data_IF_618344117157
#
_entry.id   IF_618344117157
#
_cell.length_a   1.000
_cell.length_b   1.000
_cell.length_c   1.000
_cell.angle_alpha   90.00
_cell.angle_beta   90.00
_cell.angle_gamma   90.00
#
_symmetry.space_group_name_H-M   'P 1'
#
loop_
_entity.id
_entity.type
_entity.pdbx_description
1 polymer ?
#
# COMPACT_ATOMS: atom_id res chain seq x y z
N UNK A 1 16.07 -22.44 -5.48
CA UNK A 1 15.62 -20.96 -5.06
C UNK A 1 14.51 -20.67 -3.75
N UNK A 2 13.71 -22.08 -3.29
CA UNK A 2 12.44 -21.50 -2.63
C UNK A 2 12.68 -21.91 -1.16
N UNK A 3 13.55 -22.38 -1.04
CA UNK A 3 14.05 -22.74 0.61
C UNK A 3 15.30 -21.60 0.75
N UNK A 4 15.33 -21.08 0.35
CA UNK A 4 16.80 -19.85 1.27
C UNK A 4 16.02 -19.04 1.59
N UNK A 5 14.42 -18.26 1.48
CA UNK A 5 13.78 -17.14 1.81
C UNK A 5 12.84 -17.58 2.91
N UNK A 6 12.34 -19.23 3.10
CA UNK A 6 11.17 -19.76 4.21
C UNK A 6 12.14 -19.26 5.63
N UNK A 7 12.82 -18.80 5.75
CA UNK A 7 13.30 -18.03 7.27
C UNK A 7 14.20 -16.87 7.68
N UNK A 8 13.73 -15.97 6.68
CA UNK A 8 14.37 -14.36 6.63
C UNK A 8 13.32 -13.93 7.54
N UNK A 9 14.46 -13.19 8.92
CA UNK A 9 14.39 -12.49 9.86
C UNK A 9 13.43 -11.31 9.30
N UNK A 10 12.63 -10.80 9.49
CA UNK A 10 11.87 -9.65 9.13
C UNK A 10 12.66 -8.36 9.52
N UNK A 11 13.02 -7.48 8.85
CA UNK A 11 13.65 -6.50 8.73
C UNK A 11 13.19 -5.13 8.69
N UNK A 12 13.44 -4.68 9.48
CA UNK A 12 13.02 -3.21 10.01
C UNK A 12 13.59 -2.23 9.91
N UNK A 13 13.16 -0.99 8.53
CA UNK A 13 14.00 0.30 8.14
C UNK A 13 14.04 1.45 9.55
N UNK A 14 15.04 1.95 9.82
CA UNK A 14 15.45 3.08 10.90
C UNK A 14 13.48 4.53 10.57
N UNK A 15 13.16 5.02 11.33
CA UNK A 15 12.75 6.41 10.78
C UNK A 15 13.58 7.30 10.75
N UNK A 16 12.55 8.14 9.82
CA UNK A 16 13.16 9.16 8.55
C UNK A 16 13.79 10.63 9.85
N UNK A 17 14.92 11.09 9.89
CA UNK A 17 15.13 12.12 10.49
C UNK A 17 15.24 13.39 10.01
N UNK A 18 15.51 14.24 10.59
CA UNK A 18 15.38 15.67 9.66
C UNK A 18 16.81 15.60 8.95
N UNK A 19 17.24 16.14 8.22
CA UNK A 19 18.36 16.47 7.50
C UNK A 19 18.12 14.99 6.32
N UNK A 20 17.83 13.87 6.69
CA UNK A 20 17.48 12.95 5.83
C UNK A 20 17.22 13.08 4.13
N UNK A 21 17.77 12.25 3.55
CA UNK A 21 17.22 12.43 1.71
C UNK A 21 15.96 11.15 1.85
N UNK A 22 15.26 11.55 0.55
CA UNK A 22 14.24 10.34 0.57
C UNK A 22 13.83 10.53 -1.22
N UNK A 23 14.00 9.12 -1.79
CA UNK A 23 14.06 8.96 -3.10
C UNK A 23 12.73 9.03 -3.21
N UNK A 24 12.28 9.62 -4.48
CA UNK A 24 11.03 9.36 -5.17
C UNK A 24 10.63 8.67 -6.81
N UNK A 25 10.21 7.59 -6.66
CA UNK A 25 10.12 6.10 -7.69
C UNK A 25 9.07 6.44 -8.28
N UNK A 26 8.90 6.34 -9.45
CA UNK A 26 7.79 5.84 -10.51
C UNK A 26 7.99 4.48 -11.18
N UNK A 27 7.42 3.62 -10.10
CA UNK A 27 7.96 2.25 -10.17
C UNK A 27 6.70 1.29 -11.37
N UNK A 28 5.27 2.01 -10.87
CA UNK A 28 4.41 1.64 -12.46
C UNK A 28 4.15 2.78 -13.16
N UNK A 29 3.01 3.29 -13.19
CA UNK A 29 2.68 4.62 -13.69
C UNK A 29 3.36 5.76 -13.75
N UNK A 30 4.13 6.64 -14.85
CA UNK A 30 4.84 8.03 -14.75
C UNK A 30 3.90 8.76 -14.72
N UNK A 31 3.05 9.26 -14.37
CA UNK A 31 2.12 10.18 -14.48
C UNK A 31 3.19 11.35 -13.86
N UNK A 32 3.84 11.31 -12.70
CA UNK A 32 4.50 12.16 -11.83
C UNK A 32 5.44 13.12 -13.26
N UNK A 33 5.88 12.43 -14.47
CA UNK A 33 6.95 13.25 -15.49
C UNK A 33 6.15 14.07 -16.07
N UNK A 34 4.81 13.94 -15.75
CA UNK A 34 4.16 14.57 -16.95
C UNK A 34 3.11 15.93 -16.62
N UNK A 35 3.47 16.79 -17.61
CA UNK A 35 3.37 18.31 -17.57
C UNK A 35 2.27 18.49 -16.64
N UNK A 36 1.02 17.79 -16.96
CA UNK A 36 -0.39 18.47 -16.03
C UNK A 36 -0.06 17.49 -14.81
N UNK A 37 0.77 17.41 -14.15
CA UNK A 37 1.48 16.94 -12.29
C UNK A 37 2.91 17.68 -11.98
N UNK A 38 3.11 19.06 -12.63
CA UNK A 38 4.29 19.47 -12.34
C UNK A 38 4.26 20.38 -11.56
N UNK A 39 2.66 20.89 -10.48
CA UNK A 39 2.43 21.77 -9.55
C UNK A 39 2.41 20.74 -8.80
N UNK A 40 1.87 19.10 -8.26
CA UNK A 40 2.43 18.43 -7.30
C UNK A 40 3.65 18.35 -6.91
N UNK A 41 4.74 18.59 -7.54
CA UNK A 41 6.12 18.12 -7.75
C UNK A 41 6.29 19.37 -6.75
N UNK A 42 6.03 20.54 -6.57
CA UNK A 42 6.59 21.40 -6.17
C UNK A 42 5.56 21.50 -4.95
N UNK A 43 4.23 21.33 -4.50
CA UNK A 43 3.62 21.20 -3.51
C UNK A 43 4.34 20.17 -2.71
N UNK A 44 4.51 18.59 -3.14
CA UNK A 44 5.10 17.30 -2.50
C UNK A 44 6.40 17.83 -2.25
N UNK A 45 7.24 18.35 -2.62
CA UNK A 45 8.78 18.98 -2.28
C UNK A 45 9.00 19.78 -0.98
N UNK A 46 7.77 20.70 -1.39
CA UNK A 46 7.82 21.82 -0.06
C UNK A 46 7.44 21.16 1.30
N UNK A 47 6.00 19.98 0.94
CA UNK A 47 5.86 19.35 2.61
C UNK A 47 6.83 18.28 2.78
N UNK A 48 8.03 17.92 2.20
CA UNK A 48 9.07 17.28 2.57
C UNK A 48 10.07 18.37 3.38
N UNK A 49 10.48 18.92 2.64
CA UNK A 49 11.13 20.24 3.73
C UNK A 49 10.86 20.86 4.45
N UNK A 50 9.44 20.79 4.79
CA UNK A 50 8.56 21.37 6.05
C UNK A 50 9.02 20.19 7.20
N UNK A 51 9.08 19.00 6.76
CA UNK A 51 9.68 17.86 7.74
C UNK A 51 11.26 18.12 8.19
N UNK A 52 11.60 18.89 7.13
CA UNK A 52 13.29 18.82 7.67
C UNK A 52 13.65 17.85 6.61
N UNK A 53 13.17 17.38 5.27
CA UNK A 53 13.11 16.06 4.25
C UNK A 53 14.09 16.73 2.88
N UNK A 54 15.43 15.87 2.55
CA UNK A 54 15.38 16.48 1.39
C UNK A 54 14.84 15.32 -0.04
N UNK A 55 14.77 15.73 -1.36
CA UNK A 55 14.05 15.14 -1.77
C UNK A 55 14.84 14.62 -2.75
N UNK A 56 14.77 13.64 -3.63
CA UNK A 56 15.77 13.05 -4.78
C UNK A 56 14.91 12.25 -5.55
N UNK A 57 14.74 12.75 -6.78
CA UNK A 57 13.99 11.98 -8.00
C UNK A 57 14.94 11.27 -8.53
N UNK A 58 13.96 9.74 -8.56
CA UNK A 58 15.26 8.96 -9.41
C UNK A 58 15.22 8.98 -11.13
N UNK A 59 16.24 9.19 -11.44
CA UNK A 59 16.84 9.18 -12.67
C UNK A 59 15.74 9.11 -14.14
N UNK A 60 14.92 8.08 -13.54
CA UNK A 60 14.01 8.26 -14.58
C UNK A 60 12.45 8.30 -14.44
N UNK A 61 12.32 8.55 -12.76
CA UNK A 61 11.14 8.88 -11.85
C UNK A 61 9.96 9.62 -12.88
N UNK A 62 10.49 11.12 -13.61
CA UNK A 62 10.21 11.58 -14.02
C UNK A 62 10.00 12.14 -15.54
N UNK A 63 10.69 10.65 -16.19
CA UNK A 63 10.08 10.17 -17.37
C UNK A 63 8.78 10.35 -18.29
N UNK A 64 7.49 10.29 -17.75
CA UNK A 64 6.45 9.94 -18.26
C UNK A 64 5.68 9.24 -18.40
N UNK A 65 4.18 9.01 -19.14
CA UNK A 65 3.88 7.18 -18.89
C UNK A 65 4.21 6.57 -19.52
N UNK A 66 4.99 7.48 -21.22
CA UNK A 66 5.17 6.17 -22.65
C UNK A 66 6.28 5.98 -21.87
N UNK A 67 7.60 6.82 -21.61
CA UNK A 67 8.82 6.01 -21.40
C UNK A 67 8.29 5.06 -20.51
N UNK A 68 7.80 5.25 -19.11
CA UNK A 68 8.12 4.39 -18.08
C UNK A 68 7.65 3.10 -18.44
N UNK A 69 6.07 2.75 -19.28
CA UNK A 69 5.34 1.83 -19.95
C UNK A 69 6.32 0.89 -20.59
N UNK A 70 7.04 1.89 -21.34
CA UNK A 70 8.30 1.22 -22.55
C UNK A 70 9.51 0.65 -21.86
N UNK A 71 9.89 1.09 -20.21
CA UNK A 71 11.10 0.82 -19.94
C UNK A 71 11.31 0.34 -18.53
N UNK A 72 10.24 -0.75 -18.50
CA UNK A 72 10.24 -1.53 -17.03
C UNK A 72 11.91 -1.67 -16.62
N UNK A 73 12.96 -2.02 -17.30
CA UNK A 73 14.34 -2.04 -16.48
C UNK A 73 14.69 -1.16 -15.96
N UNK A 74 14.45 0.65 -16.32
CA UNK A 74 15.04 1.51 -16.17
C UNK A 74 14.05 1.96 -14.76
N UNK A 75 12.84 1.67 -14.84
CA UNK A 75 12.09 1.69 -13.16
C UNK A 75 12.82 0.71 -12.14
N UNK A 76 13.20 -0.82 -12.63
CA UNK A 76 13.69 -1.47 -11.62
C UNK A 76 14.91 -0.80 -11.09
N UNK A 77 15.88 -0.40 -12.37
CA UNK A 77 17.33 0.33 -11.94
C UNK A 77 17.28 1.69 -11.23
N UNK A 78 16.25 2.45 -10.89
CA UNK A 78 15.55 3.49 -9.78
C UNK A 78 15.62 2.89 -8.34
N UNK A 79 14.85 1.86 -8.57
CA UNK A 79 14.21 1.33 -7.54
C UNK A 79 15.90 0.54 -6.69
N UNK A 80 16.57 -0.38 -7.39
CA UNK A 80 18.21 -1.01 -7.34
C UNK A 80 18.57 0.50 -6.83
N UNK A 81 19.23 1.62 -7.59
CA UNK A 81 19.77 2.28 -7.18
C UNK A 81 19.88 3.48 -6.07
N UNK A 82 18.40 3.09 -5.64
CA UNK A 82 17.90 4.03 -4.19
C UNK A 82 18.28 3.07 -3.27
N UNK A 83 18.35 2.11 -3.24
CA UNK A 83 18.48 0.87 -2.06
C UNK A 83 20.29 1.19 -2.06
N UNK A 84 20.97 0.99 -3.32
CA UNK A 84 22.56 1.02 -3.31
C UNK A 84 23.19 2.47 -2.98
N UNK A 85 22.08 3.25 -2.86
CA UNK A 85 22.59 4.89 -2.23
C UNK A 85 22.55 4.82 -0.82
N UNK A 86 23.88 5.01 0.08
CA UNK A 86 23.24 4.77 1.26
C UNK A 86 23.42 6.43 1.96
N UNK A 87 23.10 7.58 1.10
CA UNK A 87 22.45 8.64 1.66
C UNK A 87 20.63 8.40 1.58
N UNK A 88 20.26 7.57 0.72
CA UNK A 88 18.75 7.34 0.87
C UNK A 88 18.59 6.97 2.57
N UNK A 89 18.00 7.66 2.97
CA UNK A 89 16.88 6.73 4.41
C UNK A 89 15.17 6.05 3.94
N UNK A 90 14.90 6.88 3.31
CA UNK A 90 13.66 6.21 2.37
C UNK A 90 13.69 6.68 0.52
N UNK A 91 12.46 5.44 0.92
CA UNK A 91 11.45 5.33 -0.76
C UNK A 91 10.13 5.72 -0.90
N UNK A 92 9.56 6.70 -1.44
CA UNK A 92 8.46 7.08 -1.43
C UNK A 92 8.03 6.60 -2.72
N UNK A 93 6.49 6.25 -3.13
CA UNK A 93 6.46 5.81 -4.53
C UNK A 93 5.56 6.75 -4.84
N UNK A 94 5.80 7.41 -5.95
CA UNK A 94 5.09 8.51 -6.35
C UNK A 94 3.59 8.73 -6.93
N UNK A 95 3.46 7.11 -7.59
CA UNK A 95 2.17 6.76 -7.20
C UNK A 95 1.88 5.19 -7.23
N UNK A 96 0.54 4.83 -7.92
CA UNK A 96 0.48 3.41 -8.47
C UNK A 96 0.21 3.24 -9.77
N UNK A 97 -0.46 2.18 -10.38
CA UNK A 97 -0.51 1.99 -11.67
C UNK A 97 -1.24 0.45 -11.61
N UNK A 98 -0.28 -0.31 -12.83
CA UNK A 98 -1.30 -1.64 -13.04
C UNK A 98 -0.42 -2.74 -13.85
N UNK A 99 1.16 -2.12 -13.91
CA UNK A 99 2.15 -3.04 -13.95
C UNK A 99 3.45 -3.44 -13.46
N UNK A 100 3.48 -3.07 -12.28
CA UNK A 100 4.88 -2.73 -11.75
C UNK A 100 5.52 -4.99 -11.18
N UNK A 101 4.40 -5.37 -11.65
CA UNK A 101 4.93 -6.86 -12.13
C UNK A 101 6.33 -7.02 -12.96
N UNK A 102 6.15 -6.23 -13.92
CA UNK A 102 7.33 -6.07 -14.98
C UNK A 102 8.82 -6.18 -14.22
N UNK A 103 8.91 -5.61 -12.89
CA UNK A 103 10.43 -5.27 -12.40
C UNK A 103 10.83 -6.56 -11.98
N UNK A 104 9.83 -7.48 -11.71
CA UNK A 104 10.43 -8.83 -10.81
C UNK A 104 11.34 -9.46 -11.40
N UNK A 105 11.77 -9.49 -12.50
CA UNK A 105 12.72 -10.44 -13.27
C UNK A 105 13.87 -9.24 -12.76
N UNK A 106 13.78 -8.20 -13.15
CA UNK A 106 15.05 -7.36 -12.88
C UNK A 106 15.65 -6.99 -11.71
N UNK A 107 14.70 -7.51 -10.47
CA UNK A 107 14.86 -7.76 -9.56
C UNK A 107 15.25 -8.64 -8.60
N UNK A 108 14.17 -9.25 -8.48
CA UNK A 108 14.25 -11.00 -7.97
C UNK A 108 15.58 -11.86 -8.54
N UNK A 109 16.32 -11.19 -9.85
CA UNK A 109 17.51 -11.86 -10.16
C UNK A 109 18.73 -11.46 -10.18
N UNK A 110 18.69 -10.02 -9.28
CA UNK A 110 20.14 -9.26 -9.18
C UNK A 110 20.45 -9.77 -7.93
N UNK A 111 21.35 -10.13 -7.62
CA UNK A 111 21.76 -10.37 -5.93
C UNK A 111 22.22 -9.15 -5.69
N UNK A 112 22.78 -8.03 -6.24
CA UNK A 112 23.62 -6.90 -5.42
C UNK A 112 22.24 -6.60 -4.87
N UNK A 113 21.23 -6.12 -5.73
CA UNK A 113 19.48 -5.64 -5.17
C UNK A 113 19.10 -6.47 -4.10
N UNK A 114 19.12 -7.72 -3.89
CA UNK A 114 18.92 -8.56 -3.02
C UNK A 114 19.77 -8.39 -1.56
N UNK A 115 20.63 -7.69 -1.83
CA UNK A 115 22.03 -8.12 -0.93
C UNK A 115 21.92 -6.37 -0.19
N UNK A 116 21.79 -5.66 -1.14
CA UNK A 116 21.67 -4.27 -0.92
C UNK A 116 20.22 -3.84 0.10
N UNK A 117 18.93 -4.70 -0.21
CA UNK A 117 17.84 -4.42 0.73
C UNK A 117 18.23 -5.11 1.94
N UNK A 118 19.14 -6.03 2.05
CA UNK A 118 19.53 -7.01 3.39
C UNK A 118 20.23 -5.97 4.23
N UNK A 119 21.15 -5.57 3.43
CA UNK A 119 22.07 -4.60 4.49
C UNK A 119 22.02 -3.69 5.03
N UNK A 120 21.00 -2.44 3.73
CA UNK A 120 20.19 -1.49 4.12
C UNK A 120 18.84 -1.18 4.23
N UNK A 121 18.52 -1.89 5.08
CA UNK A 121 16.74 -1.55 4.62
C UNK A 121 16.82 -0.04 4.92
N UNK A 122 15.38 0.34 4.18
CA UNK A 122 14.92 1.45 3.81
C UNK A 122 13.26 1.53 3.90
N UNK A 123 13.09 2.51 4.48
CA UNK A 123 11.64 2.68 4.44
C UNK A 123 11.15 2.54 3.22
N UNK A 124 9.88 2.21 2.95
CA UNK A 124 9.18 1.92 1.34
C UNK A 124 7.91 2.41 1.63
N UNK A 125 7.29 3.57 1.18
CA UNK A 125 5.67 3.10 1.14
C UNK A 125 5.07 3.89 -0.14
N UNK A 126 3.95 3.11 -0.38
CA UNK A 126 2.90 3.39 -1.20
C UNK A 126 1.91 2.69 -1.34
N UNK A 127 0.91 2.56 -1.77
CA UNK A 127 -0.74 1.93 -1.89
C UNK A 127 -0.74 1.29 -3.43
N UNK A 128 -1.60 0.73 -3.88
CA UNK A 128 -2.18 0.53 -5.11
C UNK A 128 -1.52 -0.84 -5.45
N UNK A 129 -1.01 -0.55 -7.22
CA UNK A 129 -0.25 -1.27 -7.82
C UNK A 129 1.06 -1.35 -6.99
N UNK A 130 1.50 -0.86 -5.99
CA UNK A 130 2.70 -1.00 -5.07
C UNK A 130 2.52 -2.10 -4.17
N UNK A 131 1.48 -3.10 -4.22
CA UNK A 131 1.08 -4.38 -3.29
C UNK A 131 1.97 -5.44 -3.56
N UNK A 132 2.02 -5.62 -5.45
CA UNK A 132 3.31 -5.85 -6.13
C UNK A 132 4.84 -5.90 -5.12
N UNK A 133 5.23 -4.84 -4.91
CA UNK A 133 6.46 -4.47 -4.51
C UNK A 133 6.52 -4.91 -3.37
N UNK A 134 5.40 -4.30 -2.15
CA UNK A 134 5.32 -4.57 -1.17
C UNK A 134 5.53 -6.39 -0.71
N UNK A 135 5.09 -7.25 -1.95
CA UNK A 135 5.19 -8.76 -1.72
C UNK A 135 6.38 -8.86 -1.92
N UNK A 136 6.75 -8.40 -2.78
CA UNK A 136 8.40 -8.77 -3.43
C UNK A 136 9.23 -8.41 -1.72
N UNK A 137 9.41 -7.28 -1.32
CA UNK A 137 9.82 -7.01 -0.26
C UNK A 137 9.82 -7.68 1.12
N UNK A 138 8.68 -8.16 1.26
CA UNK A 138 8.02 -8.97 2.30
C UNK A 138 8.65 -10.47 1.61
N UNK A 139 8.65 -10.79 0.94
CA UNK A 139 9.59 -12.04 0.26
C UNK A 139 10.88 -12.18 0.87
N UNK A 140 11.17 -10.81 0.25
CA UNK A 140 13.14 -10.44 0.73
C UNK A 140 13.42 -10.31 2.04
N UNK A 141 11.74 -10.24 3.05
CA UNK A 141 12.09 -10.23 4.83
C UNK A 141 12.32 -8.66 4.90
N UNK A 142 11.93 -7.52 4.04
CA UNK A 142 12.11 -6.17 4.83
C UNK A 142 10.38 -5.91 4.53
N UNK A 143 10.20 -5.40 6.09
CA UNK A 143 9.14 -4.80 6.50
C UNK A 143 8.87 -3.26 5.74
N UNK A 144 7.94 -3.09 4.83
CA UNK A 144 6.94 -1.87 4.35
C UNK A 144 6.03 -1.39 4.70
N UNK A 145 5.59 -0.08 4.24
CA UNK A 145 4.20 0.34 4.74
C UNK A 145 3.48 0.80 3.37
N UNK A 146 2.14 0.06 3.57
CA UNK A 146 0.96 0.17 2.89
C UNK A 146 0.62 1.57 2.86
N UNK A 147 0.52 2.79 2.74
CA UNK A 147 0.34 4.03 2.96
C UNK A 147 0.29 5.13 2.19
N UNK A 148 0.58 6.62 3.05
CA UNK A 148 0.85 7.37 1.60
C UNK A 148 1.94 6.95 0.61
N UNK A 149 1.36 7.61 -0.45
CA UNK A 149 2.24 7.97 -1.32
C UNK A 149 2.68 9.58 -1.94
N UNK A 150 3.24 9.90 -3.06
CA UNK A 150 4.08 11.11 -3.18
C UNK A 150 2.85 12.55 -3.89
N UNK A 151 1.90 11.54 -5.02
CA UNK A 151 1.38 12.69 -5.48
C UNK A 151 -0.60 12.30 -4.66
N UNK A 152 -0.58 11.28 -4.08
CA UNK A 152 -2.22 11.28 -3.43
C UNK A 152 -2.33 12.08 -2.23
N UNK A 153 -1.44 12.12 -1.36
CA UNK A 153 -1.00 12.43 0.02
C UNK A 153 0.17 13.59 0.49
N UNK A 154 1.33 13.76 -0.01
CA UNK A 154 2.36 14.57 0.12
C UNK A 154 1.60 15.42 -1.54
N UNK A 155 1.46 15.43 -2.12
CA UNK A 155 1.80 16.65 -2.82
C UNK A 155 -0.15 16.86 -3.29
N UNK A 156 -1.13 16.20 -1.95
CA UNK A 156 -2.63 17.00 -2.10
C UNK A 156 -2.78 18.15 -2.46
N UNK A 157 -3.79 18.57 -3.14
CA UNK A 157 -3.64 20.24 -4.30
C UNK A 157 -4.34 21.21 -2.71
N UNK A 158 -4.95 20.77 -1.86
CA UNK A 158 -5.36 21.16 -0.63
C UNK A 158 -4.18 22.08 0.01
N UNK A 159 -4.74 23.20 0.37
CA UNK A 159 -3.91 24.15 1.19
C UNK A 159 -2.65 23.34 1.91
N UNK A 160 -2.88 22.15 2.73
CA UNK A 160 -2.48 21.18 3.58
C UNK A 160 -2.79 20.10 3.46
N UNK A 161 -1.89 19.31 3.41
CA UNK A 161 -2.13 17.42 3.60
C UNK A 161 -3.60 17.68 4.62
N UNK A 162 -4.27 16.38 4.10
CA UNK A 162 -5.16 16.08 4.88
C UNK A 162 -5.15 15.34 6.31
N UNK A 163 -5.47 16.06 7.28
CA UNK A 163 -4.97 15.66 8.47
C UNK A 163 -4.61 14.12 9.08
N UNK A 164 -5.82 13.28 8.98
CA UNK A 164 -5.45 12.24 9.34
C UNK A 164 -4.31 11.03 8.48
N UNK A 165 -4.11 11.62 7.19
CA UNK A 165 -3.02 10.64 6.18
C UNK A 165 -1.75 11.68 6.64
N UNK A 166 -2.11 12.91 7.15
CA UNK A 166 -0.31 14.19 7.60
C UNK A 166 -0.13 12.70 8.81
N UNK A 167 -1.15 12.64 9.98
CA UNK A 167 -0.54 12.06 10.96
C UNK A 167 -0.44 10.69 10.70
N UNK A 168 -0.58 9.95 9.46
CA UNK A 168 0.12 8.21 8.82
C UNK A 168 1.53 8.75 8.35
N UNK A 169 1.57 9.75 7.89
CA UNK A 169 3.29 10.02 6.96
C UNK A 169 3.89 10.69 8.15
N UNK A 170 3.67 11.55 9.15
CA UNK A 170 4.54 11.72 10.15
C UNK A 170 4.74 10.74 11.24
N UNK A 171 4.01 9.55 11.25
CA UNK A 171 4.11 7.87 11.31
C UNK A 171 5.77 7.22 10.93
N UNK A 172 6.34 8.53 10.09
CA UNK A 172 7.38 7.49 9.48
C UNK A 172 8.77 8.66 9.87
N UNK A 173 8.47 9.82 10.60
CA UNK A 173 9.39 10.67 11.24
C UNK A 173 9.95 10.07 12.48
N UNK A 174 11.17 10.41 13.31
CA UNK A 174 11.34 9.82 14.49
C UNK A 174 10.93 10.91 15.67
N UNK A 175 10.68 10.46 16.48
CA UNK A 175 10.08 11.06 17.71
C UNK A 175 8.19 11.29 17.46
N UNK A 176 7.71 10.44 16.46
CA UNK A 176 6.30 10.72 16.70
C UNK A 176 5.82 9.31 16.45
N UNK A 177 4.93 9.20 17.75
CA UNK A 177 4.32 7.68 17.54
C UNK A 177 2.67 7.74 16.71
N UNK A 178 2.44 6.62 16.34
CA UNK A 178 1.23 6.25 15.61
C UNK A 178 1.01 4.84 16.01
N UNK A 179 0.30 4.62 17.14
CA UNK A 179 0.27 3.22 17.58
C UNK A 179 -1.28 2.66 17.29
N UNK A 180 -2.12 3.60 17.17
CA UNK A 180 -3.76 3.40 17.64
C UNK A 180 -4.50 4.02 16.63
N UNK A 181 -4.51 3.55 15.64
CA UNK A 181 -5.56 3.36 14.29
C UNK A 181 -6.87 3.71 15.10
N UNK A 182 -8.33 4.45 15.14
CA UNK A 182 -8.94 4.61 14.71
C UNK A 182 -9.71 5.32 13.28
N UNK A 183 -11.04 4.84 13.60
CA UNK A 183 -11.75 5.46 12.46
C UNK A 183 -11.48 7.08 12.04
N UNK A 184 -11.35 7.75 11.06
CA UNK A 184 -11.60 9.34 10.66
C UNK A 184 -13.03 9.59 11.15
N UNK A 185 -13.33 11.02 11.56
CA UNK A 185 -14.31 11.69 11.95
C UNK A 185 -15.07 11.97 10.56
N UNK A 186 -13.92 11.94 9.42
CA UNK A 186 -14.26 12.70 8.04
C UNK A 186 -13.90 12.02 7.02
N UNK A 187 -14.12 11.94 5.80
CA UNK A 187 -14.23 10.68 4.58
C UNK A 187 -14.54 12.09 3.49
N UNK A 188 -13.91 11.76 2.22
CA UNK A 188 -13.51 12.47 1.31
C UNK A 188 -13.97 11.76 0.14
N UNK A 189 -14.65 12.70 -1.12
CA UNK A 189 -14.98 11.89 -2.33
C UNK A 189 -13.43 12.42 -3.26
N UNK A 190 -13.19 11.09 -3.95
CA UNK A 190 -12.49 11.20 -5.00
C UNK A 190 -12.43 12.59 -5.59
N UNK A 191 -11.00 12.97 -5.87
CA UNK A 191 -10.84 14.22 -6.60
C UNK A 191 -10.83 14.31 -7.98
N UNK A 192 -11.68 14.84 -8.77
CA UNK A 192 -11.87 14.44 -9.94
C UNK A 192 -11.23 15.89 -10.74
N UNK A 193 -10.71 16.99 -10.57
CA UNK A 193 -9.95 17.87 -11.09
C UNK A 193 -9.07 17.77 -10.18
N UNK A 194 -7.46 17.73 -10.76
CA UNK A 194 -5.99 17.67 -10.45
C UNK A 194 -5.14 18.52 -11.08
N UNK A 195 -5.86 19.87 -11.97
CA UNK A 195 -5.49 20.93 -12.90
C UNK A 195 -4.51 21.60 -11.80
N UNK A 196 -3.72 22.27 -12.32
CA UNK A 196 -3.11 23.28 -11.72
C UNK A 196 -3.93 24.45 -11.03
N UNK A 197 -5.11 24.68 -11.86
CA UNK A 197 -6.01 25.85 -11.38
C UNK A 197 -6.76 25.31 -10.19
N UNK A 198 -7.03 24.06 -9.89
CA UNK A 198 -7.38 23.75 -8.85
C UNK A 198 -6.82 23.84 -7.17
N UNK A 199 -5.53 24.22 -7.29
CA UNK A 199 -4.76 24.05 -6.16
C UNK A 199 -5.41 24.88 -5.80
N UNK A 200 -5.50 24.94 -3.92
CA UNK A 200 -5.75 25.37 -2.83
C UNK A 200 -7.66 25.22 -3.14
N UNK A 201 -8.08 24.41 -3.86
CA UNK A 201 -9.20 23.76 -3.29
C UNK A 201 -9.12 22.52 -2.54
N UNK A 202 -10.62 22.67 -1.52
CA UNK A 202 -10.24 22.00 -0.58
C UNK A 202 -11.36 20.18 -1.48
N UNK A 203 -11.45 19.36 -0.78
CA UNK A 203 -12.26 18.12 -1.35
C UNK A 203 -13.51 18.18 -0.96
N UNK A 204 -14.55 17.88 -1.57
CA UNK A 204 -15.58 17.26 -1.01
C UNK A 204 -15.77 15.97 0.22
N UNK A 205 -16.12 16.71 1.57
CA UNK A 205 -16.06 15.87 2.41
C UNK A 205 -17.22 15.83 2.85
N UNK A 206 -17.46 14.57 3.65
CA UNK A 206 -17.87 13.98 4.18
C UNK A 206 -18.53 13.44 5.88
N UNK A 207 -18.91 13.68 6.84
CA UNK A 207 -18.87 12.78 8.14
C UNK A 207 -19.30 11.72 7.65
N UNK A 208 -18.01 10.97 9.07
CA UNK A 208 -18.13 9.28 8.69
C UNK A 208 -18.98 9.10 9.85
N UNK A 209 -20.25 8.13 8.89
CA UNK A 209 -21.32 7.73 9.92
C UNK A 209 -21.76 6.55 10.12
N UNK A 210 -20.51 5.58 10.02
CA UNK A 210 -19.82 4.35 10.07
C UNK A 210 -18.85 3.87 11.29
N UNK A 211 -18.17 4.31 11.14
CA UNK A 211 -16.79 3.67 11.79
C UNK A 211 -16.19 2.37 11.44
N UNK A 212 -15.29 1.92 12.55
CA UNK A 212 -14.95 0.77 12.20
C UNK A 212 -16.24 -0.57 12.30
N UNK A 213 -16.46 -0.93 11.60
CA UNK A 213 -17.73 -2.61 11.74
C UNK A 213 -17.54 -3.82 11.73
N UNK A 214 -17.57 -4.69 12.65
CA UNK A 214 -17.33 -6.11 12.61
C UNK A 214 -18.41 -6.86 12.16
N UNK A 215 -17.82 -7.42 11.14
CA UNK A 215 -19.66 -7.91 10.15
C UNK A 215 -19.35 -9.35 11.20
N UNK A 216 -18.22 -10.13 11.15
CA UNK A 216 -18.81 -11.56 11.97
C UNK A 216 -17.81 -11.31 12.88
N UNK A 217 -17.21 -12.68 13.48
CA UNK A 217 -16.42 -13.12 14.77
C UNK A 217 -16.30 -12.90 15.79
N UNK A 218 -14.73 -12.87 16.58
CA UNK A 218 -14.57 -12.17 17.45
C UNK A 218 -14.33 -10.73 17.79
N UNK A 219 -14.40 -10.23 18.57
CA UNK A 219 -14.20 -8.56 18.92
C UNK A 219 -12.71 -8.27 18.76
N UNK A 220 -12.24 -9.23 19.31
CA UNK A 220 -10.64 -8.52 19.65
C UNK A 220 -9.99 -10.11 18.94
N UNK A 221 -9.33 -9.68 18.29
CA UNK A 221 -8.00 -10.57 17.65
C UNK A 221 -6.60 -9.98 17.26
N UNK A 222 -5.77 -10.67 16.86
CA UNK A 222 -4.43 -10.51 16.74
C UNK A 222 -3.66 -11.04 15.60
N UNK A 223 -2.63 -10.72 15.10
CA UNK A 223 -1.57 -11.24 13.68
C UNK A 223 -1.13 -10.39 13.18
N UNK A 224 0.01 -10.94 12.32
CA UNK A 224 1.00 -10.09 11.70
C UNK A 224 0.02 -9.78 10.21
N UNK A 225 0.34 -8.02 9.57
CA UNK A 225 -0.14 -7.93 8.92
C UNK A 225 0.22 -8.10 7.22
N UNK A 226 -0.21 -8.64 6.99
CA UNK A 226 0.05 -9.04 5.41
C UNK A 226 -1.21 -9.07 4.19
N UNK A 227 -1.23 -8.22 2.79
CA UNK A 227 -2.24 -7.86 2.33
C UNK A 227 -1.78 -6.79 1.47
N UNK A 228 -3.02 -6.24 0.74
CA UNK A 228 -2.68 -5.17 -0.18
C UNK A 228 -3.91 -4.95 -1.08
N UNK A 229 -4.15 -4.48 -2.27
CA UNK A 229 -5.27 -3.74 -3.14
C UNK A 229 -5.41 -5.21 -3.29
N UNK A 230 -6.70 -5.19 -3.34
CA UNK A 230 -7.59 -6.32 -3.74
C UNK A 230 -7.76 -7.07 -5.17
N UNK A 231 -7.57 -5.57 -6.13
CA UNK A 231 -7.77 -5.98 -7.61
C UNK A 231 -6.10 -6.49 -7.73
N UNK A 232 -5.10 -6.05 -7.61
CA UNK A 232 -3.76 -6.56 -7.70
C UNK A 232 -3.30 -7.85 -7.27
N UNK A 233 -4.17 -8.00 -6.08
CA UNK A 233 -4.00 -9.44 -5.19
C UNK A 233 -4.33 -10.57 -6.53
N UNK A 234 -5.84 -10.51 -7.06
CA UNK A 234 -6.71 -10.66 -8.19
C UNK A 234 -6.12 -10.76 -9.15
N UNK A 235 -4.94 -9.67 -9.76
CA UNK A 235 -4.41 -10.00 -11.05
C UNK A 235 -3.11 -10.82 -11.37
N UNK A 236 -2.42 -11.05 -9.99
CA UNK A 236 -1.07 -11.45 -9.79
C UNK A 236 -1.90 -13.16 -9.91
N UNK A 237 -3.05 -13.69 -9.93
CA UNK A 237 -3.52 -14.79 -9.73
C UNK A 237 -4.35 -15.10 -11.06
N UNK A 238 -4.34 -14.12 -11.83
CA UNK A 238 -5.27 -14.53 -13.10
C UNK A 238 -4.61 -13.79 -14.15
N UNK A 239 -5.15 -14.13 -15.45
CA UNK A 239 -4.64 -13.30 -16.35
C UNK A 239 -5.55 -12.40 -17.24
N UNK A 240 -6.31 -11.45 -16.09
CA UNK A 240 -7.53 -10.42 -16.29
C UNK A 240 -6.91 -9.12 -17.13
N UNK A 241 -5.97 -8.87 -16.70
CA UNK A 241 -5.25 -7.50 -17.28
C UNK A 241 -4.45 -8.07 -17.91
N UNK A 242 -3.49 -8.43 -17.76
CA UNK A 242 -2.37 -8.89 -18.50
C UNK A 242 -2.18 -10.77 -19.15
N UNK A 243 -1.57 -11.00 -20.01
CA UNK A 243 -1.81 -12.32 -20.05
C UNK A 243 -0.36 -13.20 -19.46
N UNK A 244 0.72 -12.20 -19.25
CA UNK A 244 1.59 -12.38 -19.11
C UNK A 244 2.15 -12.55 -17.31
N UNK A 245 1.00 -11.40 -16.64
CA UNK A 245 1.06 -11.05 -14.87
C UNK A 245 0.83 -12.41 -14.32
N UNK A 246 -0.06 -13.30 -14.41
CA UNK A 246 -0.10 -14.59 -13.29
C UNK A 246 1.76 -15.06 -13.63
N UNK A 247 1.74 -15.74 -14.71
CA UNK A 247 3.13 -16.56 -15.05
C UNK A 247 4.13 -15.59 -14.22
N UNK A 248 4.18 -14.39 -15.02
CA UNK A 248 5.50 -14.26 -13.98
C UNK A 248 5.99 -13.59 -12.27
N UNK A 249 4.66 -13.92 -11.84
CA UNK A 249 4.65 -13.77 -10.37
C UNK A 249 4.75 -15.20 -10.01
N UNK A 250 4.05 -15.91 -10.46
CA UNK A 250 4.05 -17.71 -9.67
C UNK A 250 5.41 -17.96 -10.16
N UNK A 251 6.35 -17.32 -11.17
CA UNK A 251 7.47 -17.78 -11.37
C UNK A 251 8.61 -17.41 -10.18
N UNK A 252 8.13 -15.96 -9.69
CA UNK A 252 9.17 -15.60 -8.54
C UNK A 252 8.12 -16.19 -7.11
N UNK A 253 7.09 -16.80 -7.28
CA UNK A 253 6.52 -17.17 -6.12
C UNK A 253 6.01 -15.78 -5.09
N UNK A 254 5.70 -15.06 -5.84
CA UNK A 254 4.84 -13.62 -5.39
C UNK A 254 3.78 -13.53 -4.21
N UNK A 255 3.10 -13.76 -4.85
CA UNK A 255 1.61 -14.61 -4.23
C UNK A 255 1.80 -15.83 -2.67
N UNK A 256 1.81 -15.34 -1.67
CA UNK A 256 2.01 -16.25 -0.17
C UNK A 256 1.70 -17.72 -0.22
N UNK A 257 2.36 -18.64 -0.22
CA UNK A 257 1.71 -19.77 0.14
C UNK A 257 0.84 -19.92 1.56
N UNK A 258 0.42 -21.29 1.44
CA UNK A 258 -0.76 -21.14 2.57
C UNK A 258 -0.18 -21.27 4.30
N UNK A 259 1.30 -21.20 4.00
CA UNK A 259 2.07 -21.90 5.53
C UNK A 259 2.39 -19.99 5.99
N UNK A 260 2.65 -19.09 5.25
CA UNK A 260 2.70 -18.18 5.12
C UNK A 260 1.26 -16.87 6.06
N UNK A 261 0.52 -17.66 5.02
CA UNK A 261 -0.97 -16.87 5.74
C UNK A 261 -1.47 -17.37 7.10
N UNK A 262 -0.40 -18.28 7.19
CA UNK A 262 -1.43 -19.00 9.17
C UNK A 262 -0.73 -17.40 9.91
N UNK A 263 -1.98 -16.95 10.61
CA UNK A 263 -1.98 -16.55 11.98
C UNK A 263 -1.56 -14.87 12.16
N UNK A 264 -1.93 -14.52 10.04
CA UNK A 264 -1.75 -13.02 9.52
C UNK A 264 -3.07 -12.45 9.73
N UNK A 265 -2.93 -11.35 9.65
CA UNK A 265 -4.40 -10.43 10.05
C UNK A 265 -4.58 -10.30 8.05
N UNK A 266 -5.00 -10.44 7.40
CA UNK A 266 -5.36 -10.32 5.92
C UNK A 266 -5.84 -8.77 6.07
N UNK A 267 -5.42 -8.04 5.51
CA UNK A 267 -5.44 -6.65 4.96
C UNK A 267 -5.41 -6.35 3.60
N UNK A 268 -7.71 -6.25 3.19
CA UNK A 268 -7.51 -6.03 1.56
C UNK A 268 -8.29 -4.63 1.20
N UNK A 269 -8.05 -3.87 -0.06
CA UNK A 269 -9.10 -2.92 -0.11
C UNK A 269 -9.80 -3.08 -1.42
N UNK A 270 -10.21 -1.93 -1.95
CA UNK A 270 -10.67 -1.73 -3.43
C UNK A 270 -10.03 -0.43 -4.37
N UNK A 271 -10.05 -0.57 -5.28
CA UNK A 271 -9.06 -0.07 -6.03
C UNK A 271 -10.02 1.40 -6.56
N UNK A 272 -9.46 2.53 -7.31
CA UNK A 272 -10.40 3.81 -7.63
C UNK A 272 -11.25 3.49 -8.54
N UNK A 273 -11.11 2.52 -9.32
CA UNK A 273 -12.40 1.77 -10.15
C UNK A 273 -13.69 1.37 -9.91
N UNK A 274 -13.80 1.35 -8.54
CA UNK A 274 -15.16 0.95 -7.59
C UNK A 274 -15.52 -0.57 -8.61
N UNK A 275 -15.07 -1.77 -8.41
CA UNK A 275 -15.30 -2.60 -8.98
C UNK A 275 -17.06 -3.00 -8.72
N UNK A 276 -17.37 -3.67 -9.96
CA UNK A 276 -18.66 -3.63 -9.48
C UNK A 276 -18.93 -5.10 -8.56
N UNK A 277 -20.37 -5.21 -7.93
CA UNK A 277 -20.47 -6.07 -6.77
C UNK A 277 -19.99 -7.32 -7.36
N UNK A 278 -20.42 -7.99 -8.74
CA UNK A 278 -20.10 -9.18 -9.28
C UNK A 278 -18.42 -9.50 -9.29
N UNK A 279 -17.60 -8.50 -9.48
CA UNK A 279 -16.52 -8.00 -9.93
C UNK A 279 -15.59 -8.61 -8.35
N UNK A 280 -16.05 -8.28 -7.54
CA UNK A 280 -15.75 -8.21 -6.23
C UNK A 280 -16.04 -9.27 -5.47
N UNK A 281 -16.85 -9.56 -5.75
CA UNK A 281 -17.18 -11.47 -5.09
C UNK A 281 -16.13 -11.87 -5.67
N UNK A 282 -16.07 -12.13 -7.70
CA UNK A 282 -15.07 -13.18 -7.79
C UNK A 282 -13.25 -12.51 -7.13
N UNK A 283 -13.21 -11.61 -6.64
CA UNK A 283 -11.97 -11.07 -6.33
C UNK A 283 -11.33 -11.94 -5.01
N UNK A 284 -12.80 -11.63 -4.07
CA UNK A 284 -12.73 -12.45 -2.45
C UNK A 284 -12.89 -13.61 -2.77
N UNK A 285 -13.79 -14.20 -3.92
CA UNK A 285 -13.63 -15.73 -4.11
C UNK A 285 -12.39 -16.71 -4.47
N UNK A 286 -11.67 -16.20 -5.46
CA UNK A 286 -10.33 -16.48 -6.04
C UNK A 286 -9.06 -16.74 -4.36
N UNK A 287 -9.23 -16.00 -2.99
CA UNK A 287 -8.76 -16.03 -2.15
C UNK A 287 -9.29 -16.76 -1.16
N UNK A 288 -10.30 -16.77 -1.24
CA UNK A 288 -11.21 -18.14 -0.40
C UNK A 288 -10.93 -19.60 -1.24
N UNK A 289 -10.18 -19.83 -2.71
CA UNK A 289 -10.08 -20.87 -3.63
C UNK A 289 -8.33 -21.18 -2.95
N UNK A 290 -7.88 -19.89 -2.86
CA UNK A 290 -6.44 -20.47 -2.20
C UNK A 290 -5.94 -20.83 -0.42
N UNK A 291 -7.96 -20.66 -0.16
CA UNK A 291 -7.78 -20.82 1.19
C UNK A 291 -7.51 -20.23 2.42
N UNK A 292 -6.97 -18.84 1.93
CA UNK A 292 -6.53 -17.88 2.52
C UNK A 292 -7.27 -17.59 3.52
N UNK A 293 -8.60 -17.55 3.65
CA UNK A 293 -9.78 -17.33 4.95
C UNK A 293 -9.93 -18.61 6.03
N UNK A 294 -9.14 -19.61 5.48
CA UNK A 294 -8.92 -20.90 6.10
C UNK A 294 -8.13 -20.99 7.73
N UNK A 295 -6.84 -19.73 6.92
CA UNK A 295 -5.83 -19.84 7.89
C UNK A 295 -5.63 -18.52 8.67
N UNK A 296 -5.89 -17.69 8.18
CA UNK A 296 -5.62 -15.90 8.82
C UNK A 296 -6.20 -15.72 10.02
N UNK A 297 -6.03 -15.21 10.98
CA UNK A 297 -6.47 -14.88 12.53
C UNK A 297 -7.85 -14.11 12.27
N UNK A 298 -7.77 -12.94 11.23
CA UNK A 298 -9.23 -12.14 11.12
C UNK A 298 -8.74 -10.95 9.57
N UNK A 299 -9.28 -10.53 8.86
CA UNK A 299 -9.19 -9.68 8.10
C UNK A 299 -10.11 -8.07 7.94
N UNK A 300 -8.99 -7.12 7.84
CA UNK A 300 -9.38 -5.63 8.12
C UNK A 300 -9.32 -5.57 6.26
N UNK A 301 -10.85 -5.21 5.62
CA UNK A 301 -11.29 -4.39 4.78
C UNK A 301 -11.19 -2.85 5.58
N UNK A 302 -10.63 -2.21 3.79
CA UNK A 302 -10.73 -0.65 3.51
C UNK A 302 -11.57 -0.29 3.04
N UNK A 303 -12.17 1.03 3.55
CA UNK A 303 -13.26 1.33 3.47
C UNK A 303 -13.24 1.36 1.79
N UNK A 304 -14.56 1.39 0.87
CA UNK A 304 -14.67 1.26 -0.02
C UNK A 304 -14.64 3.04 -0.84
N UNK A 305 -13.78 3.02 -1.90
CA UNK A 305 -13.85 4.29 -2.26
C UNK A 305 -15.12 4.68 -2.90
N UNK A 306 -15.27 6.00 -2.00
CA UNK A 306 -16.70 6.93 -2.60
C UNK A 306 -18.20 6.42 -1.59
N UNK A 307 -17.66 5.25 -0.88
CA UNK A 307 -19.21 4.51 0.26
C UNK A 307 -19.31 3.99 -1.51
N UNK A 308 -18.55 2.86 -2.45
CA UNK A 308 -19.32 2.77 -3.61
C UNK A 308 -19.77 1.25 -3.39
N UNK A 309 -20.84 1.09 -3.42
CA UNK A 309 -21.72 -0.83 -3.62
C UNK A 309 -21.12 -0.83 -1.65
N UNK A 310 -21.26 0.08 -0.72
CA UNK A 310 -20.56 -0.23 0.59
C UNK A 310 -21.31 -1.22 1.09
N UNK A 311 -23.13 -1.94 1.40
CA UNK A 311 -23.74 -2.76 1.96
C UNK A 311 -23.75 -4.14 1.03
N UNK A 312 -23.33 -4.07 -0.22
CA UNK A 312 -23.16 -5.20 -0.93
C UNK A 312 -21.86 -6.17 -0.48
N UNK A 313 -20.98 -5.30 -0.85
CA UNK A 313 -19.51 -5.38 -0.05
C UNK A 313 -19.56 -6.09 0.91
N UNK A 314 -20.04 -5.58 2.11
CA UNK A 314 -20.83 -6.75 3.89
C UNK A 314 -21.31 -7.73 2.62
N UNK A 315 -22.45 -7.99 2.54
CA UNK A 315 -23.14 -8.94 1.96
C UNK A 315 -21.68 -10.18 1.26
N UNK A 316 -21.45 -9.51 0.60
CA UNK A 316 -20.47 -10.61 -0.60
C UNK A 316 -19.30 -11.14 0.96
N UNK A 317 -18.45 -10.02 1.54
CA UNK A 317 -17.60 -10.58 2.15
C UNK A 317 -18.18 -11.97 3.23
N UNK A 318 -19.13 -11.54 4.33
CA UNK A 318 -19.84 -12.28 4.90
C UNK A 318 -20.48 -13.39 3.80
N UNK A 319 -20.93 -13.89 2.78
CA UNK A 319 -21.66 -15.03 1.47
C UNK A 319 -20.03 -15.36 1.81
N UNK A 320 -19.09 -14.85 1.07
CA UNK A 320 -18.02 -15.29 0.20
C UNK A 320 -17.07 -16.41 1.30
N UNK A 321 -16.41 -15.62 2.65
CA UNK A 321 -15.68 -16.41 3.61
C UNK A 321 -16.42 -17.48 4.28
N UNK A 322 -17.91 -17.02 4.14
CA UNK A 322 -18.60 -18.50 4.87
C UNK A 322 -17.79 -18.99 5.81
N UNK A 323 -17.48 -18.08 6.89
CA UNK A 323 -16.94 -18.48 8.10
C UNK A 323 -17.12 -17.86 9.26
N UNK A 324 -17.73 -18.05 10.09
CA UNK A 324 -18.85 -17.10 10.94
C UNK A 324 -17.87 -16.88 12.13
N UNK A 325 -16.84 -17.77 12.63
CA UNK A 325 -16.13 -17.63 13.19
C UNK A 325 -14.32 -16.52 13.18
N UNK A 326 -14.17 -16.52 12.25
CA UNK A 326 -13.26 -15.75 11.44
C UNK A 326 -13.59 -14.22 11.66
N UNK A 327 -13.05 -12.90 12.13
CA UNK A 327 -13.36 -11.74 12.23
C UNK A 327 -13.30 -11.48 11.29
N UNK A 328 -14.07 -9.99 10.83
CA UNK A 328 -13.76 -9.32 9.46
C UNK A 328 -14.70 -7.68 10.16
N UNK A 329 -13.35 -7.15 9.75
CA UNK A 329 -13.65 -5.43 10.26
C UNK A 329 -13.73 -5.10 8.89
N UNK A 330 -14.54 -3.90 8.92
CA UNK A 330 -14.86 -3.24 7.56
C UNK A 330 -14.49 -2.01 7.75
N UNK A 331 -14.95 -1.48 6.71
CA UNK A 331 -14.53 0.59 6.67
C UNK A 331 -13.38 0.79 7.04
N UNK A 332 -12.30 0.18 7.28
CA UNK A 332 -11.14 0.61 7.79
C UNK A 332 -10.41 2.06 6.50
N UNK A 333 -9.51 3.06 7.68
CA UNK A 333 -9.12 3.81 6.53
C UNK A 333 -7.83 3.86 6.16
N UNK A 334 -7.74 3.05 5.11
CA UNK A 334 -6.42 2.33 4.36
C UNK A 334 -7.01 2.10 3.14
N UNK A 335 -5.56 2.20 2.11
CA UNK A 335 -5.80 2.26 0.66
C UNK A 335 -6.41 3.26 -0.19
N UNK A 336 -7.26 2.91 -1.30
CA UNK A 336 -7.62 4.34 -2.22
C UNK A 336 -8.37 5.24 -1.70
N UNK A 337 -9.48 4.57 -0.14
CA UNK A 337 -10.42 5.75 0.21
C UNK A 337 -9.72 6.49 0.76
N UNK A 338 -9.94 8.31 0.83
CA UNK A 338 -9.57 9.19 1.45
C UNK A 338 -10.16 10.13 2.84
N UNK A 339 -9.86 9.84 3.60
CA UNK A 339 -8.34 9.68 4.32
C UNK A 339 -7.87 8.75 4.50
N UNK A 340 -6.69 8.23 4.54
CA UNK A 340 -5.85 6.62 4.88
C UNK A 340 -4.96 6.59 6.03
N UNK A 341 -4.50 5.56 6.76
CA UNK A 341 -3.91 5.76 7.62
C UNK A 341 -2.82 4.67 6.95
N UNK A 342 -1.67 4.28 7.69
CA UNK A 342 -0.51 3.39 7.33
C UNK A 342 -0.88 1.91 7.77
N UNK A 343 -0.95 0.66 7.44
CA UNK A 343 0.02 -0.51 7.62
C UNK A 343 0.91 -1.45 7.62
N UNK A 344 1.92 -1.37 8.46
CA UNK A 344 2.99 -1.86 8.39
C UNK A 344 2.86 -3.31 7.83
N UNK A 345 3.81 -3.96 6.96
CA UNK A 345 3.99 -5.12 6.84
C UNK A 345 4.87 -5.90 7.41
N UNK A 346 4.24 -7.38 8.42
CA UNK A 346 5.02 -8.34 8.93
C UNK A 346 4.78 -7.65 10.20
N UNK A 347 4.31 -6.53 10.93
CA UNK A 347 4.00 -6.22 11.71
C UNK A 347 2.69 -6.49 13.03
N UNK A 348 2.90 -6.58 13.88
CA UNK A 348 1.47 -7.18 14.89
C UNK A 348 0.98 -6.49 14.80
N UNK A 349 -0.67 -6.36 14.67
CA UNK A 349 -1.84 -5.60 15.04
C UNK A 349 -2.61 -6.25 15.84
N UNK A 350 -2.84 -5.71 17.08
CA UNK A 350 -4.11 -6.19 17.83
C UNK A 350 -5.54 -5.35 17.83
N UNK A 351 -6.19 -5.51 17.10
CA UNK A 351 -7.77 -5.08 16.71
C UNK A 351 -8.36 -5.47 18.17
N UNK A 352 -9.37 -4.35 18.45
CA UNK A 352 -9.75 -4.49 19.81
C UNK A 352 -11.41 -3.40 19.25
N UNK A 353 -12.62 -4.14 18.54
CA UNK A 353 -13.76 -3.22 18.33
C UNK A 353 -14.79 -3.34 19.37
N UNK A 354 -14.14 -3.41 20.97
CA UNK A 354 -15.25 -2.76 22.01
C UNK A 354 -14.58 -1.23 22.10
N UNK A 355 -13.13 -0.71 21.72
CA UNK A 355 -13.17 0.22 21.74
C UNK A 355 -12.90 1.02 19.94
N UNK A 356 -13.34 -0.30 19.26
CA UNK A 356 -13.13 0.43 17.91
C UNK A 356 -11.36 1.20 17.35
N UNK A 357 -10.57 0.36 18.02
CA UNK A 357 -8.85 0.63 17.58
C UNK A 357 -8.34 -0.54 17.25
N UNK A 358 -7.45 -0.31 16.49
CA UNK A 358 -6.37 -1.38 15.69
C UNK A 358 -5.06 -0.90 16.19
N UNK A 359 -4.30 -1.59 16.69
CA UNK A 359 -2.76 -1.29 17.61
C UNK A 359 -1.70 -2.06 16.95
N UNK A 360 -1.12 -1.20 16.33
CA UNK A 360 -0.17 -1.72 15.84
C UNK A 360 1.54 -1.51 16.46
N UNK A 361 2.28 -2.80 16.31
CA UNK A 361 3.69 -2.41 17.56
C UNK A 361 4.11 -1.95 15.85
N UNK A 362 5.19 -0.95 16.36
CA UNK A 362 6.10 -0.17 16.10
C UNK A 362 7.18 -0.56 16.40
N UNK A 363 7.81 -1.48 15.88
CA UNK A 363 9.30 -2.48 15.31
C UNK A 363 10.36 -1.50 15.03
#
# INVERSE_FOLDING_TARGET
>A
ASDVYKRQVMKYAEKLRKGDKVAIVSLSSGMLGEAFCSHNIEIGVKRLREYGLETSFMPNSLKGIEYLKANPKARAKDLKDAFMDDSIAGIICAIGGDDTYRLLPYLLEDEEFIDAVHKSPKLFTGFSDTTINHLMFYKLGLSTYYGPNFICDLAEISDEMLPYSKKAFESYIEGNEYREITSSEIWYQERTDFLKEAVGTERISHREEHGFELLQGKECFEGRLLGGCLESLYDILTTTRYEDEKAVCEKYGLFPDIEEWKEKILFIETCEEKPVPEQFEKEIAILKEKGVFDVVSGVLVGKPQDEAYYDEYKNILVKVVNNPDLPIVYNVNFGHATPRCTLQYGAVARVDMKRKIIKCEVM
#
